data_IF_079797216324
#
_entry.id   IF_079797216324
#
_cell.length_a   1.000
_cell.length_b   1.000
_cell.length_c   1.000
_cell.angle_alpha   90.00
_cell.angle_beta   90.00
_cell.angle_gamma   90.00
#
_symmetry.space_group_name_H-M   'P 1'
#
loop_
_entity.id
_entity.type
_entity.pdbx_description
1 polymer ?
#
# COMPACT_ATOMS: atom_id res chain seq x y z
N UNK A 1 -11.10 -35.71 -51.66
CA UNK A 1 -11.86 -34.41 -51.24
C UNK A 1 -11.35 -34.43 -49.58
N UNK A 2 -10.56 -33.45 -49.59
CA UNK A 2 -9.49 -32.76 -48.43
C UNK A 2 -10.50 -32.03 -47.48
N UNK A 3 -11.03 -32.40 -46.25
CA UNK A 3 -11.73 -31.30 -45.46
C UNK A 3 -10.34 -31.24 -44.19
N UNK A 4 -10.48 -30.00 -44.75
CA UNK A 4 -9.73 -28.59 -44.18
C UNK A 4 -10.64 -28.82 -42.50
N UNK A 5 -10.36 -29.33 -41.04
CA UNK A 5 -11.00 -28.50 -40.11
C UNK A 5 -9.95 -27.41 -40.17
N UNK A 6 -11.16 -26.17 -39.70
CA UNK A 6 -10.12 -25.22 -39.34
C UNK A 6 -10.63 -25.19 -37.66
N UNK A 7 -9.92 -25.43 -36.77
CA UNK A 7 -9.53 -25.20 -35.64
C UNK A 7 -9.66 -23.47 -34.87
N UNK A 8 -11.04 -23.03 -34.95
CA UNK A 8 -11.35 -22.05 -33.62
C UNK A 8 -10.61 -21.88 -32.80
N UNK A 9 -9.65 -21.34 -32.68
CA UNK A 9 -8.84 -21.10 -31.67
C UNK A 9 -9.47 -19.74 -30.50
N UNK A 10 -10.42 -19.74 -29.62
CA UNK A 10 -10.83 -18.29 -28.82
C UNK A 10 -9.45 -18.16 -27.95
N UNK A 11 -9.12 -17.20 -28.81
CA UNK A 11 -8.17 -16.49 -27.74
C UNK A 11 -8.79 -15.68 -27.00
N UNK A 12 -9.07 -15.51 -25.79
CA UNK A 12 -9.65 -14.71 -24.85
C UNK A 12 -8.85 -13.61 -24.53
N UNK A 13 -9.01 -12.41 -25.78
CA UNK A 13 -8.12 -10.97 -25.77
C UNK A 13 -9.44 -10.78 -24.13
N UNK A 14 -8.63 -10.87 -23.27
CA UNK A 14 -8.60 -9.99 -22.19
C UNK A 14 -8.65 -8.35 -22.30
N UNK A 15 -9.51 -7.35 -23.03
CA UNK A 15 -9.58 -6.19 -23.53
C UNK A 15 -9.66 -4.94 -22.47
N UNK A 16 -8.48 -4.48 -22.58
CA UNK A 16 -8.14 -3.34 -21.52
C UNK A 16 -9.25 -2.67 -21.25
N UNK A 17 -9.42 -2.92 -20.40
CA UNK A 17 -10.73 -2.26 -18.79
C UNK A 17 -9.81 -1.00 -19.29
N UNK A 18 -10.87 0.17 -19.31
CA UNK A 18 -10.04 1.83 -18.91
C UNK A 18 -10.82 1.42 -17.31
N UNK A 19 -9.95 0.60 -16.65
CA UNK A 19 -10.48 0.44 -15.11
C UNK A 19 -9.36 1.62 -14.76
N UNK A 20 -9.96 1.87 -13.72
CA UNK A 20 -8.86 3.46 -12.57
C UNK A 20 -7.65 2.10 -12.46
N UNK A 21 -6.41 2.71 -12.37
CA UNK A 21 -5.06 2.32 -11.78
C UNK A 21 -4.56 3.19 -11.02
N UNK A 22 -4.35 2.41 -10.23
CA UNK A 22 -3.25 3.45 -8.85
C UNK A 22 -1.95 2.89 -8.60
N UNK A 23 -0.82 4.23 -9.05
CA UNK A 23 0.14 3.55 -9.40
C UNK A 23 1.20 5.07 -9.39
N UNK A 24 2.31 4.82 -9.49
CA UNK A 24 3.09 6.49 -8.44
C UNK A 24 3.45 7.03 -10.06
N UNK A 25 3.16 7.90 -10.09
CA UNK A 25 3.11 9.18 -11.07
C UNK A 25 4.22 9.93 -11.06
N UNK A 26 5.13 10.00 -12.02
CA UNK A 26 6.12 11.54 -12.13
C UNK A 26 5.86 12.71 -11.71
N UNK A 27 6.58 13.14 -10.70
CA UNK A 27 6.32 14.39 -10.20
C UNK A 27 5.14 14.37 -8.99
N UNK A 28 4.68 13.21 -8.75
CA UNK A 28 3.85 13.23 -7.73
C UNK A 28 4.24 13.55 -6.40
N UNK A 29 3.67 14.42 -5.52
CA UNK A 29 4.47 14.90 -4.31
C UNK A 29 3.43 14.46 -3.08
N UNK A 30 2.41 13.93 -3.46
CA UNK A 30 1.38 13.01 -2.25
C UNK A 30 1.25 11.59 -2.16
N UNK A 31 0.18 11.09 -2.21
CA UNK A 31 -0.31 9.81 -1.73
C UNK A 31 -0.50 9.20 -3.15
N UNK A 32 -1.07 7.83 -3.78
CA UNK A 32 -1.87 7.60 -4.33
C UNK A 32 -2.82 7.84 -3.97
N UNK A 33 -3.89 7.56 -4.92
CA UNK A 33 -5.31 7.41 -4.66
C UNK A 33 -6.02 6.81 -3.63
N UNK A 34 -6.70 7.32 -2.25
CA UNK A 34 -6.99 5.86 -1.97
C UNK A 34 -8.11 4.95 -2.31
N UNK A 35 -8.10 4.01 -2.18
CA UNK A 35 -8.99 2.82 -3.00
C UNK A 35 -9.55 1.76 -1.65
N UNK A 36 -9.39 2.20 -0.61
CA UNK A 36 -10.03 1.77 0.47
C UNK A 36 -10.49 2.35 1.63
N UNK A 37 -11.19 2.13 2.74
CA UNK A 37 -11.88 3.45 3.66
C UNK A 37 -10.69 3.21 4.53
N UNK A 38 -9.53 2.36 4.68
CA UNK A 38 -8.24 2.49 5.98
C UNK A 38 -7.32 3.68 5.27
N UNK A 39 -6.82 3.40 3.73
CA UNK A 39 -6.26 4.19 3.27
C UNK A 39 -6.83 5.78 2.83
N UNK A 40 -8.55 5.96 2.86
CA UNK A 40 -8.97 7.58 3.17
C UNK A 40 -8.68 8.13 4.59
N UNK A 41 -8.55 6.78 5.11
CA UNK A 41 -8.65 7.69 6.66
C UNK A 41 -7.26 8.42 7.29
N UNK A 42 -6.04 7.03 6.95
CA UNK A 42 -4.66 7.49 6.48
C UNK A 42 -4.71 8.46 6.27
N UNK A 43 -5.10 8.98 4.51
CA UNK A 43 -5.00 10.11 3.94
C UNK A 43 -5.38 11.54 4.96
N UNK A 44 -6.57 11.33 5.12
CA UNK A 44 -7.42 12.62 6.17
C UNK A 44 -6.15 12.76 7.32
N UNK A 45 -6.05 11.97 7.70
CA UNK A 45 -5.06 11.82 9.08
C UNK A 45 -3.55 12.49 8.71
N UNK A 46 -3.22 11.96 7.67
CA UNK A 46 -2.04 12.70 7.07
C UNK A 46 -1.69 14.11 7.11
N UNK A 47 -3.33 14.43 5.93
CA UNK A 47 -3.23 16.25 6.10
C UNK A 47 -3.49 16.87 7.38
N UNK A 48 -4.37 16.48 8.13
CA UNK A 48 -4.16 17.04 9.43
C UNK A 48 -2.72 16.84 10.07
N UNK A 49 -2.17 16.18 10.29
CA UNK A 49 -0.61 15.94 11.08
C UNK A 49 0.31 17.31 9.89
N UNK A 50 0.11 17.16 8.56
CA UNK A 50 0.80 17.60 7.65
C UNK A 50 0.81 19.25 7.89
N UNK A 51 -0.81 19.72 8.21
CA UNK A 51 -0.76 21.06 8.72
C UNK A 51 -0.71 21.61 10.18
N UNK A 52 -0.86 20.37 11.39
CA UNK A 52 -0.05 20.86 12.47
C UNK A 52 1.60 21.53 12.68
N UNK A 53 2.06 20.20 11.85
CA UNK A 53 3.96 20.29 11.70
C UNK A 53 3.88 21.48 10.75
N UNK A 54 3.28 21.73 9.77
CA UNK A 54 3.47 22.86 8.75
C UNK A 54 3.46 24.32 9.70
N UNK A 55 2.15 24.19 10.24
CA UNK A 55 2.26 25.14 11.23
C UNK A 55 3.15 25.82 12.53
N UNK A 56 3.51 24.36 12.85
CA UNK A 56 4.99 24.69 14.02
C UNK A 56 6.17 24.70 13.03
N UNK A 57 6.41 24.49 11.99
CA UNK A 57 7.80 24.92 11.35
C UNK A 57 7.09 25.96 10.60
N UNK A 58 6.37 26.82 10.70
CA UNK A 58 6.43 28.07 10.42
C UNK A 58 6.43 29.51 11.41
N UNK A 59 5.89 28.96 12.48
CA UNK A 59 6.11 29.50 13.90
C UNK A 59 7.48 29.29 14.32
N UNK A 60 8.64 28.20 13.91
CA UNK A 60 9.68 28.64 14.44
C UNK A 60 10.79 29.01 13.24
N UNK A 61 10.15 28.59 12.10
CA UNK A 61 10.48 29.86 10.87
C UNK A 61 10.75 30.91 11.66
N UNK A 62 9.19 31.73 11.45
CA UNK A 62 9.43 33.16 11.82
C UNK A 62 10.24 33.60 12.99
N UNK A 63 10.17 32.81 14.08
CA UNK A 63 10.58 33.40 15.63
C UNK A 63 12.36 33.16 14.81
N UNK A 64 12.84 32.06 14.38
CA UNK A 64 14.12 32.59 14.21
C UNK A 64 14.67 33.78 13.38
N UNK A 65 13.31 34.03 12.39
CA UNK A 65 13.92 35.09 11.33
C UNK A 65 13.88 36.53 12.29
N UNK A 66 13.07 36.69 13.00
CA UNK A 66 13.01 37.80 13.53
C UNK A 66 14.02 37.90 14.65
N UNK A 67 14.51 36.12 15.32
CA UNK A 67 15.63 36.50 16.09
C UNK A 67 16.79 37.39 15.55
N UNK A 68 17.22 36.64 14.27
CA UNK A 68 18.17 36.89 13.13
C UNK A 68 17.87 38.39 13.27
N UNK A 69 16.98 38.69 12.64
CA UNK A 69 16.67 40.33 12.15
C UNK A 69 16.74 41.47 13.41
N UNK A 70 16.44 41.07 14.65
CA UNK A 70 16.53 41.94 15.32
C UNK A 70 17.15 41.51 16.94
N UNK A 71 17.88 40.52 17.08
CA UNK A 71 18.79 40.65 17.65
C UNK A 71 19.98 40.23 17.45
N UNK A 72 20.92 40.55 15.63
CA UNK A 72 21.95 40.68 15.72
C UNK A 72 23.22 41.84 16.19
N UNK A 73 24.21 41.36 16.32
CA UNK A 73 25.25 42.29 17.29
C UNK A 73 25.10 43.96 16.56
N UNK A 74 24.77 43.93 15.35
CA UNK A 74 24.59 45.54 14.74
C UNK A 74 23.44 46.10 15.50
N UNK A 75 22.50 45.10 15.82
CA UNK A 75 20.52 46.18 16.71
C UNK A 75 21.01 45.91 17.68
N UNK A 76 21.62 44.87 18.24
CA UNK A 76 21.58 44.53 20.49
C UNK A 76 22.78 44.71 20.91
N UNK A 77 23.27 46.03 21.14
CA UNK A 77 24.66 46.23 21.53
C UNK A 77 24.76 45.53 23.06
N UNK A 78 23.33 45.93 23.70
CA UNK A 78 23.39 45.19 25.33
C UNK A 78 22.37 44.21 25.55
N UNK A 79 22.99 43.30 25.27
CA UNK A 79 21.91 41.60 25.18
C UNK A 79 21.28 41.43 26.71
N UNK A 80 19.70 41.24 26.94
CA UNK A 80 19.61 40.69 28.16
C UNK A 80 20.32 39.48 28.39
N UNK A 81 20.39 39.59 30.14
CA UNK A 81 21.20 38.93 30.98
C UNK A 81 20.30 37.79 31.70
N UNK A 82 18.41 37.36 31.21
CA UNK A 82 17.76 36.96 31.76
C UNK A 82 17.95 35.51 31.35
N UNK A 83 18.27 34.40 32.36
CA UNK A 83 18.23 33.34 32.18
C UNK A 83 16.81 32.25 32.22
N UNK A 84 16.02 33.00 32.59
CA UNK A 84 14.49 31.63 32.82
C UNK A 84 13.48 32.42 32.52
N UNK A 85 12.52 32.04 32.19
CA UNK A 85 11.13 32.59 33.21
C UNK A 85 9.98 31.78 32.78
N UNK A 86 9.98 31.36 34.21
CA UNK A 86 9.27 30.02 34.46
C UNK A 86 7.78 29.91 33.89
N UNK A 87 6.40 31.17 33.68
CA UNK A 87 5.74 30.51 33.25
C UNK A 87 5.71 30.50 31.34
N UNK A 88 6.78 31.06 31.07
CA UNK A 88 7.17 31.07 29.52
C UNK A 88 7.14 29.27 29.24
N UNK A 89 8.37 28.82 30.11
CA UNK A 89 8.16 27.16 30.12
C UNK A 89 7.31 26.95 29.94
N UNK A 90 6.29 27.12 31.30
CA UNK A 90 4.85 26.29 31.29
C UNK A 90 3.88 25.47 30.26
N UNK A 91 4.38 27.67 29.55
CA UNK A 91 3.68 27.65 28.20
C UNK A 91 3.84 26.73 27.21
N UNK A 92 5.14 26.48 26.91
CA UNK A 92 5.79 25.99 26.32
C UNK A 92 6.16 24.58 26.06
N UNK A 93 5.92 23.71 27.45
CA UNK A 93 5.88 22.31 27.54
C UNK A 93 4.39 21.99 27.48
N UNK A 94 2.94 23.07 27.82
CA UNK A 94 1.97 22.64 27.86
C UNK A 94 1.67 22.51 26.33
N UNK A 95 1.90 23.96 26.00
CA UNK A 95 1.00 23.82 24.44
C UNK A 95 1.08 21.96 23.60
N UNK A 96 3.03 22.00 23.54
CA UNK A 96 3.12 20.53 23.10
C UNK A 96 2.41 19.69 23.35
N UNK A 97 2.05 18.97 24.47
CA UNK A 97 1.26 18.18 25.36
C UNK A 97 0.35 18.13 24.58
N UNK A 98 -0.64 19.38 24.45
CA UNK A 98 -2.01 19.48 24.24
C UNK A 98 -2.10 19.00 22.68
N UNK A 99 -1.70 20.03 22.06
CA UNK A 99 -0.87 18.97 20.40
C UNK A 99 -1.17 17.90 20.07
N UNK A 100 -0.30 17.04 21.36
CA UNK A 100 -0.01 15.42 21.03
C UNK A 100 -1.15 14.86 21.36
N UNK A 101 -2.81 14.98 22.58
CA UNK A 101 -3.37 15.26 22.73
C UNK A 101 -4.52 14.99 21.61
N UNK A 102 -4.61 15.98 20.98
CA UNK A 102 -5.52 16.18 19.96
C UNK A 102 -5.53 15.19 18.71
N UNK A 103 -3.83 14.80 18.41
CA UNK A 103 -3.09 14.04 17.32
C UNK A 103 -3.77 12.76 17.68
N UNK A 104 -3.25 12.33 18.88
CA UNK A 104 -3.71 10.65 19.26
C UNK A 104 -4.81 10.08 19.48
N UNK A 105 -6.07 11.35 19.74
CA UNK A 105 -7.70 10.60 19.45
C UNK A 105 -8.12 9.84 18.08
N UNK A 106 -7.70 10.97 17.07
CA UNK A 106 -8.40 10.37 15.13
C UNK A 106 -6.89 9.19 15.46
N UNK A 107 -5.81 8.86 16.28
CA UNK A 107 -4.59 8.39 15.82
C UNK A 107 -5.14 6.64 15.98
N UNK A 108 -5.62 6.79 17.72
CA UNK A 108 -6.00 5.11 17.91
C UNK A 108 -7.38 5.09 17.46
N UNK A 109 -8.20 5.60 16.76
CA UNK A 109 -9.51 5.22 16.26
C UNK A 109 -8.85 4.59 15.10
N UNK A 110 -8.23 4.99 13.90
CA UNK A 110 -7.61 4.93 13.09
C UNK A 110 -7.22 3.41 13.25
N UNK A 111 -5.93 3.15 13.93
CA UNK A 111 -5.25 2.12 14.51
C UNK A 111 -6.25 0.98 14.95
N UNK A 112 -7.34 0.95 15.36
CA UNK A 112 -8.52 0.37 15.70
C UNK A 112 -8.86 -0.53 14.03
N UNK A 113 -9.47 0.62 13.69
CA UNK A 113 -10.19 0.46 11.96
C UNK A 113 -9.11 -0.52 10.98
N UNK A 114 -7.60 -0.66 11.20
CA UNK A 114 -6.58 -1.16 10.64
C UNK A 114 -6.52 -2.46 11.45
N UNK A 115 -6.67 -2.83 12.52
CA UNK A 115 -6.42 -3.85 12.87
C UNK A 115 -7.47 -4.90 13.46
N UNK A 116 -8.85 -4.08 13.42
CA UNK A 116 -9.62 -5.08 13.70
C UNK A 116 -10.50 -5.39 12.42
N UNK A 117 -10.06 -6.62 11.89
CA UNK A 117 -10.92 -6.96 10.47
C UNK A 117 -12.22 -7.48 11.00
N UNK A 118 -13.14 -6.90 10.16
CA UNK A 118 -14.64 -7.40 10.05
C UNK A 118 -14.58 -8.36 9.73
N UNK A 119 -15.84 -8.89 9.65
CA UNK A 119 -16.28 -10.71 9.17
C UNK A 119 -15.86 -10.20 7.54
N UNK A 120 -15.09 -11.30 7.33
CA UNK A 120 -14.54 -11.14 6.09
C UNK A 120 -15.54 -12.88 4.88
N UNK A 121 -15.66 -12.43 3.83
CA UNK A 121 -16.27 -12.96 3.10
C UNK A 121 -14.98 -13.22 1.85
N UNK A 122 -14.05 -13.27 2.01
CA UNK A 122 -12.63 -13.80 1.38
C UNK A 122 -11.71 -13.80 1.94
N UNK A 123 -11.16 -15.24 1.72
CA UNK A 123 -9.78 -14.92 2.37
C UNK A 123 -8.59 -15.07 0.94
N UNK A 124 -7.40 -14.78 1.07
CA UNK A 124 -6.75 -14.94 0.53
C UNK A 124 -5.55 -14.88 1.36
N UNK A 125 -4.09 -15.14 0.90
CA UNK A 125 -3.04 -15.91 1.79
C UNK A 125 -1.38 -15.55 0.81
N UNK A 126 -1.06 -14.38 1.19
CA UNK A 126 0.48 -13.82 0.46
C UNK A 126 1.87 -14.35 0.66
N UNK A 127 1.97 -15.24 0.41
CA UNK A 127 3.43 -16.15 0.72
C UNK A 127 4.50 -15.22 0.45
N UNK A 128 5.61 -14.71 0.92
CA UNK A 128 6.38 -14.13 0.50
C UNK A 128 7.92 -15.10 -0.11
N UNK A 129 8.55 -15.29 -1.24
CA UNK A 129 9.50 -15.70 -1.03
C UNK A 129 11.23 -15.10 -2.15
N UNK A 130 12.68 -15.83 -1.87
CA UNK A 130 12.98 -14.98 -2.41
C UNK A 130 12.94 -15.16 -3.98
N UNK A 131 12.56 -14.68 -4.98
CA UNK A 131 12.37 -13.34 -5.18
C UNK A 131 10.97 -13.07 -5.71
N UNK A 132 9.70 -14.09 -5.39
CA UNK A 132 8.59 -13.55 -6.03
C UNK A 132 7.21 -13.97 -4.66
N UNK A 133 5.97 -13.33 -5.20
CA UNK A 133 4.68 -14.03 -4.20
C UNK A 133 4.24 -15.10 -4.34
N UNK A 134 3.63 -16.09 -3.63
CA UNK A 134 3.14 -17.28 -3.79
C UNK A 134 1.61 -16.48 -3.23
N UNK A 135 0.09 -16.60 -3.85
CA UNK A 135 -0.68 -16.65 -3.58
C UNK A 135 -1.87 -18.00 -3.35
N UNK A 136 -2.36 -17.54 -2.35
CA UNK A 136 -3.34 -19.16 -2.12
C UNK A 136 -5.19 -18.56 -1.88
N UNK A 137 -6.40 -18.45 -2.57
CA UNK A 137 -6.89 -18.82 -2.16
C UNK A 137 -7.86 -19.91 -1.59
N UNK A 138 -7.66 -19.58 -0.17
CA UNK A 138 -8.32 -21.35 0.63
C UNK A 138 -9.52 -21.69 0.30
N UNK A 139 -10.67 -20.45 0.03
CA UNK A 139 -11.78 -21.40 0.44
C UNK A 139 -12.01 -21.49 -1.26
N UNK A 140 -11.14 -21.85 -1.91
CA UNK A 140 -11.61 -21.91 -3.48
C UNK A 140 -10.43 -23.21 -4.22
N UNK A 141 -9.59 -23.39 -3.48
CA UNK A 141 -8.47 -24.39 -3.68
C UNK A 141 -7.58 -23.82 -4.44
N UNK A 142 -7.12 -23.19 -4.88
CA UNK A 142 -6.41 -21.91 -6.02
C UNK A 142 -5.24 -21.59 -5.14
N UNK A 143 -4.42 -22.35 -6.15
CA UNK A 143 -2.84 -21.57 -5.57
C UNK A 143 -2.08 -21.12 -7.30
N UNK A 144 -1.28 -20.07 -7.10
CA UNK A 144 -0.58 -19.82 -8.08
C UNK A 144 0.94 -18.81 -7.73
N UNK A 145 1.66 -19.02 -8.20
CA UNK A 145 2.96 -18.13 -8.16
C UNK A 145 3.00 -16.89 -9.08
N UNK A 146 3.41 -15.59 -8.25
CA UNK A 146 3.82 -14.43 -8.67
C UNK A 146 4.88 -13.04 -9.23
N UNK A 147 5.39 -13.97 -10.17
CA UNK A 147 6.96 -13.57 -10.58
C UNK A 147 6.71 -11.60 -11.20
N UNK A 148 7.89 -11.20 -11.34
CA UNK A 148 8.19 -10.20 -12.36
C UNK A 148 8.09 -9.93 -13.81
N UNK A 149 7.45 -9.30 -14.14
CA UNK A 149 7.66 -9.55 -15.86
C UNK A 149 9.16 -8.71 -16.01
N UNK A 150 10.17 -9.27 -16.90
CA UNK A 150 10.93 -8.97 -17.76
C UNK A 150 10.94 -7.72 -18.64
N UNK A 151 11.65 -6.41 -18.84
CA UNK A 151 11.50 -5.75 -20.23
C UNK A 151 10.82 -6.45 -21.20
N UNK A 152 11.24 -7.85 -21.63
CA UNK A 152 11.09 -8.20 -23.05
C UNK A 152 9.83 -8.91 -23.19
N UNK A 153 9.04 -8.84 -21.83
CA UNK A 153 7.96 -9.54 -21.62
C UNK A 153 6.43 -8.49 -21.44
N UNK A 154 7.06 -7.34 -21.39
CA UNK A 154 6.48 -5.69 -21.22
C UNK A 154 5.48 -6.01 -22.24
N UNK A 155 4.16 -5.66 -22.14
CA UNK A 155 3.06 -5.29 -22.97
C UNK A 155 2.76 -3.26 -22.94
N UNK A 156 2.75 -2.61 -24.19
CA UNK A 156 2.56 -1.61 -24.75
C UNK A 156 1.51 -1.26 -23.41
N UNK A 157 1.55 -0.28 -22.29
CA UNK A 157 0.85 0.46 -21.41
C UNK A 157 1.69 -0.49 -20.03
N UNK A 158 2.23 -1.20 -20.14
CA UNK A 158 2.43 -2.01 -18.65
C UNK A 158 3.68 -1.30 -18.11
N UNK A 159 3.55 -1.36 -16.63
CA UNK A 159 4.71 -0.55 -16.06
C UNK A 159 6.14 -1.32 -15.59
N UNK A 160 7.23 -1.08 -16.05
CA UNK A 160 8.57 -1.48 -15.71
C UNK A 160 8.73 -1.70 -14.27
N UNK A 161 8.75 -3.17 -13.68
CA UNK A 161 9.04 -3.23 -12.28
C UNK A 161 8.00 -2.95 -11.44
N UNK A 162 6.79 -2.96 -11.67
CA UNK A 162 5.70 -3.46 -11.03
C UNK A 162 4.66 -4.09 -11.56
N UNK A 163 5.03 -4.83 -13.12
CA UNK A 163 3.93 -5.35 -13.67
C UNK A 163 4.51 -7.17 -13.30
N UNK A 164 3.27 -8.21 -12.91
CA UNK A 164 3.68 -9.83 -13.07
C UNK A 164 2.85 -10.31 -14.04
N UNK A 165 3.48 -11.55 -13.41
CA UNK A 165 2.91 -12.66 -15.08
C UNK A 165 1.12 -13.19 -14.26
N UNK A 166 1.21 -13.44 -13.02
CA UNK A 166 -0.05 -13.60 -12.36
C UNK A 166 -0.66 -12.46 -11.53
N UNK A 167 -1.48 -11.69 -11.59
CA UNK A 167 -2.21 -11.02 -10.96
C UNK A 167 -3.42 -11.57 -9.87
N UNK A 168 -3.41 -11.09 -8.95
CA UNK A 168 -4.36 -11.42 -7.26
C UNK A 168 -5.50 -10.78 -7.78
N UNK A 169 -6.49 -11.32 -8.25
CA UNK A 169 -7.85 -10.83 -8.43
C UNK A 169 -9.43 -10.73 -7.82
N UNK A 170 -9.55 -9.89 -6.76
CA UNK A 170 -10.55 -9.43 -6.16
C UNK A 170 -11.48 -8.74 -6.54
N UNK A 171 -12.67 -9.63 -6.22
CA UNK A 171 -14.08 -8.38 -6.45
C UNK A 171 -14.57 -7.36 -5.51
N UNK A 172 -14.87 -6.17 -6.18
CA UNK A 172 -15.20 -4.95 -5.38
C UNK A 172 -16.21 -5.25 -4.17
N UNK A 173 -16.15 -4.52 -3.31
CA UNK A 173 -17.48 -4.17 -2.24
C UNK A 173 -16.78 -5.29 -1.29
N UNK A 174 -15.95 -6.19 -1.43
CA UNK A 174 -15.98 -7.26 -0.59
C UNK A 174 -15.00 -7.26 0.89
N UNK A 175 -15.23 -8.01 1.88
CA UNK A 175 -14.57 -7.67 3.34
C UNK A 175 -13.67 -8.90 2.69
N UNK A 176 -12.33 -8.63 2.27
CA UNK A 176 -11.23 -9.83 2.30
C UNK A 176 -10.48 -9.09 3.09
N UNK A 177 -10.09 -11.02 3.78
CA UNK A 177 -8.70 -11.35 4.90
C UNK A 177 -7.60 -11.22 4.15
N UNK A 178 -6.38 -11.23 4.00
CA UNK A 178 -5.44 -10.97 3.59
C UNK A 178 -4.68 -11.41 4.88
N UNK A 179 -3.75 -12.64 4.72
CA UNK A 179 -3.11 -13.34 5.98
C UNK A 179 -1.46 -13.03 5.01
N UNK A 180 -0.43 -13.19 5.88
CA UNK A 180 0.75 -13.11 5.34
C UNK A 180 1.66 -13.57 6.25
N UNK A 181 2.51 -14.22 5.08
CA UNK A 181 3.66 -15.04 5.92
C UNK A 181 5.12 -15.25 4.76
N UNK A 182 6.15 -15.49 5.47
CA UNK A 182 7.27 -15.98 4.21
C UNK A 182 7.70 -17.53 4.48
N UNK A 183 8.16 -17.94 3.19
CA UNK A 183 8.61 -19.51 3.74
C UNK A 183 9.99 -19.38 3.72
N UNK A 184 10.99 -17.96 3.89
CA UNK A 184 12.20 -17.93 3.71
C UNK A 184 12.70 -16.67 4.75
N UNK A 185 13.04 -15.66 4.45
CA UNK A 185 13.44 -14.15 5.07
C UNK A 185 12.39 -13.61 5.28
N UNK A 186 12.52 -12.60 6.02
CA UNK A 186 11.68 -11.51 6.19
C UNK A 186 11.00 -10.79 4.76
N UNK A 187 9.71 -10.52 4.27
CA UNK A 187 9.45 -9.88 3.58
C UNK A 187 8.01 -8.73 3.54
N UNK A 188 7.67 -7.78 3.25
CA UNK A 188 6.20 -7.19 3.42
C UNK A 188 5.74 -6.54 2.25
N UNK A 189 4.50 -7.34 2.45
CA UNK A 189 3.27 -7.35 1.37
C UNK A 189 2.30 -5.87 1.71
N UNK A 190 3.09 -4.97 0.55
CA UNK A 190 2.42 -3.79 0.73
C UNK A 190 2.16 -2.98 -0.89
N UNK A 191 0.93 -2.64 -0.39
CA UNK A 191 -0.26 -2.01 -1.57
C UNK A 191 -0.46 -0.44 -1.25
N UNK A 192 0.29 0.46 -1.55
CA UNK A 192 0.21 2.33 -1.21
C UNK A 192 -1.33 1.95 -0.93
N UNK A 193 -1.99 2.20 -2.42
CA UNK A 193 -3.43 2.89 -2.80
C UNK A 193 -4.05 1.96 -1.69
N UNK A 194 -4.15 0.98 -0.77
CA UNK A 194 -5.24 0.46 -0.29
C UNK A 194 -4.76 0.38 1.79
N UNK A 195 -3.46 1.45 1.49
CA UNK A 195 -3.13 1.40 2.86
C UNK A 195 -2.32 0.60 3.57
N UNK A 196 -1.71 -0.39 3.14
CA UNK A 196 -1.26 -1.58 3.55
C UNK A 196 -0.05 -2.13 3.28
N UNK A 197 0.63 -2.07 4.43
CA UNK A 197 1.94 -2.56 4.61
C UNK A 197 2.39 -3.47 6.10
N UNK A 198 2.21 -5.04 5.51
CA UNK A 198 2.36 -5.72 6.93
C UNK A 198 3.39 -6.79 6.50
N UNK A 199 4.58 -7.28 7.21
CA UNK A 199 5.00 -7.66 7.06
C UNK A 199 4.99 -9.75 7.25
N UNK A 200 5.51 -10.02 6.59
CA UNK A 200 5.63 -11.26 6.26
C UNK A 200 6.75 -12.50 6.56
N UNK A 201 6.33 -12.35 8.15
CA UNK A 201 7.65 -12.68 8.83
C UNK A 201 7.39 -14.55 8.60
N UNK A 202 8.48 -15.34 8.40
CA UNK A 202 8.54 -16.53 8.97
C UNK A 202 8.58 -17.33 9.55
N UNK A 203 7.58 -18.63 9.98
CA UNK A 203 6.60 -18.86 11.31
C UNK A 203 5.42 -18.40 12.05
N UNK A 204 5.49 -17.27 11.48
CA UNK A 204 3.90 -16.22 11.34
C UNK A 204 3.10 -15.64 10.38
N UNK A 205 2.14 -16.50 10.96
CA UNK A 205 0.79 -15.29 10.39
C UNK A 205 0.45 -14.17 10.89
N UNK A 206 0.63 -12.88 9.98
CA UNK A 206 0.04 -11.77 9.99
C UNK A 206 -1.19 -11.36 9.21
N UNK A 207 -2.09 -10.98 9.66
CA UNK A 207 -3.65 -10.39 9.24
C UNK A 207 -3.49 -9.19 8.77
N UNK A 208 -4.19 -8.57 8.15
CA UNK A 208 -4.79 -7.46 7.63
C UNK A 208 -6.41 -7.57 6.55
N UNK A 209 -7.01 -6.56 6.62
CA UNK A 209 -8.30 -6.47 5.77
C UNK A 209 -8.22 -5.63 4.49
N UNK A 210 -9.08 -5.84 4.02
CA UNK A 210 -8.72 -4.92 2.43
C UNK A 210 -10.49 -4.38 2.10
N UNK A 211 -11.25 -3.53 1.48
CA UNK A 211 -12.41 -3.58 0.89
C UNK A 211 -12.10 -2.74 -0.38
N UNK A 212 -11.93 -2.97 -1.55
CA UNK A 212 -11.62 -2.10 -2.27
C UNK A 212 -13.28 -1.87 -2.74
N UNK A 213 -13.64 -0.36 -3.11
CA UNK A 213 -14.73 0.53 -4.09
C UNK A 213 -15.09 0.30 -5.56
N UNK A 214 -13.79 0.37 -5.97
CA UNK A 214 -13.46 0.80 -7.73
C UNK A 214 -13.20 -0.21 -7.98
N UNK A 215 -13.39 -1.03 -9.33
CA UNK A 215 -12.80 -1.45 -10.42
C UNK A 215 -11.31 -1.09 -10.75
N UNK A 216 -10.07 -1.81 -11.11
CA UNK A 216 -8.75 -1.31 -11.55
C UNK A 216 -7.58 -2.20 -10.48
N UNK A 217 -6.36 -1.96 -11.25
CA UNK A 217 -5.27 -2.41 -11.10
C UNK A 217 -4.59 -1.68 -10.12
N UNK A 218 -4.15 -2.08 -8.97
CA UNK A 218 -3.33 -1.88 -7.44
C UNK A 218 -2.35 -2.33 -7.79
N UNK A 219 -1.11 -1.65 -7.69
CA UNK A 219 0.31 -1.65 -7.76
C UNK A 219 0.91 -2.00 -6.59
N UNK A 220 2.04 -2.81 -5.66
CA UNK A 220 2.81 -2.64 -4.71
C UNK A 220 4.10 -2.83 -4.67
N UNK A 221 4.48 -3.08 -3.62
CA UNK A 221 6.16 -3.77 -3.75
C UNK A 221 6.46 -4.58 -2.50
N UNK A 222 7.28 -5.35 -2.37
CA UNK A 222 7.85 -5.57 -1.61
C UNK A 222 8.72 -4.59 -0.40
N UNK A 223 8.28 -4.47 0.63
CA UNK A 223 8.51 -3.59 1.61
C UNK A 223 9.39 -3.91 2.79
N UNK A 224 10.10 -4.85 2.91
CA UNK A 224 11.05 -5.37 3.71
C UNK A 224 12.38 -5.99 3.46
N UNK A 225 13.45 -5.66 3.45
CA UNK A 225 14.71 -5.88 3.01
C UNK A 225 14.86 -7.74 3.01
N UNK A 226 14.93 -7.93 1.61
CA UNK A 226 15.31 -9.79 1.94
C UNK A 226 16.24 -10.07 0.55
N UNK A 227 16.99 -9.33 0.38
CA UNK A 227 18.39 -9.82 -0.40
C UNK A 227 18.24 -8.87 -2.01
N UNK A 228 19.49 -9.54 -2.96
CA UNK A 228 19.89 -9.40 -3.95
C UNK A 228 18.68 -8.68 -4.66
N UNK A 229 17.58 -9.40 -4.76
CA UNK A 229 16.47 -8.93 -6.00
C UNK A 229 15.46 -8.33 -5.45
N UNK A 230 15.22 -7.77 -3.82
CA UNK A 230 14.51 -7.32 -2.83
C UNK A 230 13.42 -6.30 -4.00
N UNK A 231 14.32 -5.19 -4.57
CA UNK A 231 13.26 -4.35 -5.80
C UNK A 231 12.69 -4.92 -6.82
N UNK A 232 12.96 -6.46 -6.72
CA UNK A 232 12.10 -6.89 -8.43
C UNK A 232 11.15 -7.83 -7.63
N UNK A 233 10.35 -8.24 -6.94
CA UNK A 233 9.34 -8.87 -6.33
C UNK A 233 8.28 -8.33 -6.16
N UNK A 234 7.53 -7.07 -7.23
CA UNK A 234 6.12 -6.27 -6.88
C UNK A 234 4.98 -7.19 -6.48
N UNK A 235 3.80 -6.40 -6.49
CA UNK A 235 2.57 -6.91 -6.20
C UNK A 235 1.61 -6.04 -6.96
N UNK A 236 0.81 -6.86 -7.81
CA UNK A 236 -0.72 -6.70 -8.00
C UNK A 236 -1.53 -7.51 -8.18
N UNK A 237 -2.76 -5.95 -7.82
CA UNK A 237 -4.07 -6.64 -7.28
C UNK A 237 -5.29 -6.16 -8.24
N UNK A 238 -5.81 -6.90 -8.79
CA UNK A 238 -7.01 -6.63 -10.01
C UNK A 238 -8.25 -6.47 -9.31
N UNK A 239 -9.08 -5.00 -8.60
CA UNK A 239 -10.22 -5.28 -8.61
C UNK A 239 -11.12 -5.42 -9.99
N UNK A 240 -12.05 -6.22 -9.36
CA UNK A 240 -13.11 -6.60 -10.38
C UNK A 240 -14.33 -7.03 -10.02
N UNK A 241 -15.83 -6.75 -10.90
CA UNK A 241 -17.32 -7.10 -10.60
C UNK A 241 -17.19 -8.18 -9.69
N UNK A 242 -17.85 -8.39 -8.91
CA UNK A 242 -18.46 -10.03 -8.41
C UNK A 242 -18.84 -11.01 -9.39
N UNK A 243 -19.29 -10.30 -10.39
CA UNK A 243 -19.76 -11.38 -11.45
C UNK A 243 -18.64 -11.56 -12.12
N UNK A 244 -17.79 -10.70 -12.59
CA UNK A 244 -15.90 -11.09 -13.09
C UNK A 244 -15.20 -12.14 -12.08
N UNK A 245 -15.35 -11.41 -11.32
CA UNK A 245 -14.44 -12.76 -10.17
C UNK A 245 -14.91 -14.03 -10.34
N UNK A 246 -16.37 -14.34 -10.09
CA UNK A 246 -16.61 -15.53 -10.49
C UNK A 246 -16.47 -16.41 -11.60
N UNK A 247 -16.36 -15.63 -12.61
CA UNK A 247 -16.28 -15.95 -13.98
C UNK A 247 -14.55 -16.55 -14.07
N UNK A 248 -13.27 -15.50 -13.26
CA UNK A 248 -12.18 -15.71 -12.96
C UNK A 248 -12.05 -17.25 -12.54
N UNK A 249 -12.67 -17.08 -11.28
CA UNK A 249 -12.90 -18.60 -10.37
C UNK A 249 -12.75 -19.72 -11.24
N UNK A 250 -13.94 -19.74 -12.01
CA UNK A 250 -14.26 -20.93 -12.94
C UNK A 250 -13.04 -21.17 -14.20
N UNK A 251 -12.44 -20.35 -14.62
CA UNK A 251 -11.17 -19.83 -15.23
C UNK A 251 -10.52 -20.98 -15.25
N UNK A 252 -9.65 -20.48 -13.20
CA UNK A 252 -8.81 -21.22 -12.74
C UNK A 252 -9.04 -22.42 -12.42
N UNK A 253 -10.60 -23.15 -11.87
CA UNK A 253 -10.78 -24.61 -11.94
C UNK A 253 -10.92 -25.32 -13.29
N UNK A 254 -10.77 -24.79 -14.55
CA UNK A 254 -10.67 -25.06 -15.66
C UNK A 254 -9.31 -25.78 -16.24
N UNK A 255 -8.35 -24.71 -15.95
CA UNK A 255 -6.85 -24.60 -16.51
C UNK A 255 -6.26 -25.86 -15.58
N UNK A 256 -5.57 -26.90 -16.28
CA UNK A 256 -4.64 -27.59 -15.18
C UNK A 256 -3.57 -27.60 -14.10
N UNK A 257 -3.74 -27.76 -13.58
CA UNK A 257 -3.36 -27.13 -11.95
C UNK A 257 -1.86 -27.61 -11.81
N UNK A 258 -0.78 -26.71 -13.01
CA UNK A 258 1.01 -26.86 -13.42
C UNK A 258 1.44 -26.90 -11.76
N UNK A 259 1.73 -27.85 -10.69
CA UNK A 259 2.37 -27.87 -9.85
C UNK A 259 3.97 -27.93 -10.54
N UNK A 260 4.80 -27.07 -10.67
CA UNK A 260 5.90 -26.83 -11.24
C UNK A 260 6.44 -26.48 -9.43
N UNK A 261 6.62 -28.15 -9.13
CA UNK A 261 7.49 -28.24 -7.83
C UNK A 261 8.48 -27.79 -8.48
N UNK A 262 9.76 -27.20 -7.39
CA UNK A 262 11.06 -27.28 -7.88
C UNK A 262 11.65 -27.50 -6.20
#
# INVERSE_FOLDING_TARGET
MRRIHFLLGVIFALSPSTGWAAYPTPWQMYYQSPATPVMKDIYDFHLMLLSIEGLIVLLVAALLVFVIIRFRASRNKAPSKNAHHTLLEVIWTAIPLLILAVIAFPSFKLLYLMDLTPKSDLTIKAIGNQWYWTYEYPDHDIRFDSNMLTENQLKPGQLRLLEVDNRVVIPTNTNIRVITTSSDVIHSWAVPAFGIKRDSVPGRLNETWLNVKKEGVYYGQCSEFCGIKHAFMPIVVEAVTPEQFQQWLLSKKTAPQTHRGG
#
